data_IF_224907389212
#
_entry.id   IF_224907389212
#
_cell.length_a   1.000
_cell.length_b   1.000
_cell.length_c   1.000
_cell.angle_alpha   90.00
_cell.angle_beta   90.00
_cell.angle_gamma   90.00
#
_symmetry.space_group_name_H-M   'P 1'
#
loop_
_entity.id
_entity.type
_entity.pdbx_description
1 polymer ?
#
# COMPACT_ATOMS: atom_id res chain seq x y z
N UNK A 1 -8.31 -18.59 0.83
CA UNK A 1 -7.78 -18.37 -0.50
C UNK A 1 -7.88 -16.62 -0.71
N UNK A 2 -6.69 -16.13 -0.68
CA UNK A 2 -6.94 -14.39 -0.47
C UNK A 2 -7.96 -13.83 -1.35
N UNK A 3 -9.31 -12.90 -0.67
CA UNK A 3 -10.30 -12.03 -1.72
C UNK A 3 -9.58 -11.29 -2.91
N UNK A 4 -9.78 -11.29 -3.94
CA UNK A 4 -9.53 -10.53 -4.48
C UNK A 4 -10.28 -8.91 -4.89
N UNK A 5 -9.73 -7.65 -5.10
CA UNK A 5 -10.52 -6.32 -5.42
C UNK A 5 -11.25 -6.93 -6.77
N UNK A 6 -12.16 -6.09 -6.72
CA UNK A 6 -13.61 -6.06 -8.04
C UNK A 6 -13.00 -4.88 -8.86
N UNK A 7 -11.63 -5.12 -9.17
CA UNK A 7 -11.36 -3.81 -10.09
C UNK A 7 -10.06 -2.92 -9.20
N UNK A 8 -9.79 -2.04 -10.29
CA UNK A 8 -8.75 -1.37 -9.28
C UNK A 8 -9.00 -0.53 -8.19
N UNK A 9 -8.40 -0.35 -7.28
CA UNK A 9 -7.97 0.06 -5.90
C UNK A 9 -7.09 1.61 -6.00
N UNK A 10 -7.54 2.52 -5.33
CA UNK A 10 -6.83 3.65 -4.93
C UNK A 10 -5.93 3.71 -3.57
N UNK A 11 -6.23 3.03 -2.67
CA UNK A 11 -5.49 2.54 -1.80
C UNK A 11 -4.33 2.06 -2.20
N UNK A 12 -2.98 2.19 -0.98
CA UNK A 12 -1.93 1.81 -1.01
C UNK A 12 -1.55 0.01 -0.69
N UNK A 13 -0.73 -0.49 -0.67
CA UNK A 13 -0.07 -1.91 0.02
C UNK A 13 0.00 -1.44 1.43
N UNK A 14 -0.52 -2.53 2.66
CA UNK A 14 -0.56 -2.45 4.00
C UNK A 14 -2.18 -1.47 4.52
N UNK A 15 -3.11 -1.06 3.10
CA UNK A 15 -4.40 -0.45 3.98
C UNK A 15 -4.97 -1.03 4.73
N UNK A 16 -5.48 -0.81 5.82
CA UNK A 16 -6.52 -1.78 6.78
C UNK A 16 -7.44 -1.45 6.72
N UNK A 17 -8.48 -2.86 6.07
CA UNK A 17 -10.48 -2.19 6.36
C UNK A 17 -10.70 -3.41 6.83
N UNK A 18 -12.28 -3.09 7.65
CA UNK A 18 -13.01 -3.87 8.21
C UNK A 18 -13.25 -5.36 6.96
N UNK A 19 -12.83 -6.24 7.84
CA UNK A 19 -13.73 -8.11 7.62
C UNK A 19 -15.12 -7.79 7.51
N UNK A 20 -15.50 -8.91 5.76
CA UNK A 20 -16.75 -9.06 5.97
C UNK A 20 -17.08 -10.04 7.11
N UNK A 21 -18.48 -10.34 7.65
CA UNK A 21 -19.34 -11.17 8.74
C UNK A 21 -19.10 -12.75 8.87
N UNK A 22 -18.29 -13.55 9.83
CA UNK A 22 -18.08 -14.64 9.32
C UNK A 22 -16.72 -15.50 8.34
N UNK A 23 -15.96 -14.45 8.16
CA UNK A 23 -14.59 -14.13 7.14
C UNK A 23 -13.68 -15.47 8.22
N UNK A 24 -12.97 -15.68 7.79
CA UNK A 24 -12.12 -17.15 8.53
C UNK A 24 -10.55 -16.29 8.47
N UNK A 25 -9.15 -15.98 8.75
CA UNK A 25 -8.37 -16.32 9.12
C UNK A 25 -7.44 -17.11 7.69
N UNK A 26 -7.04 -16.38 6.89
CA UNK A 26 -6.35 -17.24 5.83
C UNK A 26 -5.02 -17.95 6.20
N UNK A 27 -4.38 -17.82 7.19
CA UNK A 27 -3.39 -18.47 7.73
C UNK A 27 -4.38 -19.37 8.74
N UNK A 28 -5.05 -19.14 9.30
CA UNK A 28 -5.71 -20.07 10.59
C UNK A 28 -7.11 -20.55 9.91
N UNK A 29 -7.40 -21.30 9.70
CA UNK A 29 -8.98 -21.76 9.05
C UNK A 29 -10.39 -21.86 10.17
N UNK A 30 -9.66 -21.85 11.30
CA UNK A 30 -9.94 -22.63 12.43
C UNK A 30 -10.81 -21.34 13.33
N UNK A 31 -10.12 -19.70 13.10
CA UNK A 31 -10.23 -18.52 13.50
C UNK A 31 -10.77 -18.04 12.74
N UNK A 32 -11.68 -16.83 13.28
CA UNK A 32 -12.47 -15.87 12.59
C UNK A 32 -11.35 -14.58 12.27
N UNK A 33 -11.04 -14.21 11.01
CA UNK A 33 -10.67 -13.04 11.07
C UNK A 33 -11.34 -11.44 11.43
N UNK A 34 -10.04 -11.05 12.17
CA UNK A 34 -10.88 -9.51 12.61
C UNK A 34 -10.19 -8.59 11.92
N UNK A 35 -9.03 -8.26 11.07
CA UNK A 35 -8.85 -7.56 9.97
C UNK A 35 -8.52 -7.86 8.62
N UNK A 36 -8.62 -7.09 7.26
CA UNK A 36 -8.05 -7.32 5.96
C UNK A 36 -7.11 -6.36 5.97
N UNK A 37 -5.83 -6.97 5.21
CA UNK A 37 -5.11 -5.90 5.08
C UNK A 37 -4.86 -6.19 3.23
N UNK A 38 -4.91 -5.08 2.64
CA UNK A 38 -4.65 -4.99 1.42
C UNK A 38 -2.58 -5.40 1.09
N UNK A 39 -3.19 -6.71 0.32
CA UNK A 39 -1.19 -6.55 0.12
C UNK A 39 -1.26 -6.38 -0.88
N UNK A 40 -0.19 -6.94 -2.26
CA UNK A 40 0.03 -6.18 -3.67
C UNK A 40 -1.04 -6.03 -4.02
N UNK A 41 -0.59 -4.88 -4.76
CA UNK A 41 -1.13 -3.88 -5.46
C UNK A 41 -0.86 -3.72 -6.97
N UNK A 42 -1.59 -3.60 -8.20
CA UNK A 42 -1.53 -3.46 -9.17
C UNK A 42 -2.03 -2.25 -9.62
N UNK A 43 -2.22 -1.97 -11.21
CA UNK A 43 -3.19 -1.42 -11.82
C UNK A 43 -5.08 -2.17 -12.23
N UNK A 44 -4.85 -3.82 -12.09
CA UNK A 44 -5.85 -4.66 -11.76
C UNK A 44 -6.64 -4.77 -10.76
N UNK A 45 -6.13 -3.95 -9.42
CA UNK A 45 -6.29 -4.81 -8.62
C UNK A 45 -5.21 -5.01 -7.44
N UNK A 46 -5.80 -5.51 -6.07
CA UNK A 46 -5.04 -5.96 -5.31
C UNK A 46 -5.61 -7.41 -4.43
N UNK A 47 -4.30 -7.84 -3.66
CA UNK A 47 -5.31 -8.89 -3.02
C UNK A 47 -5.13 -8.80 -1.39
N UNK A 48 -6.29 -9.14 -0.64
CA UNK A 48 -6.88 -9.18 0.32
C UNK A 48 -6.52 -9.99 1.41
N UNK A 49 -5.58 -10.13 2.41
CA UNK A 49 -5.26 -10.82 3.27
C UNK A 49 -6.12 -11.08 4.60
N UNK A 50 -7.02 -12.08 4.80
CA UNK A 50 -7.72 -11.72 6.05
C UNK A 50 -7.00 -12.83 7.17
N UNK A 51 -6.79 -11.57 8.65
CA UNK A 51 -5.95 -11.86 9.58
C UNK A 51 -6.44 -12.34 10.64
N UNK A 52 -6.07 -12.92 11.51
CA UNK A 52 -7.16 -13.35 13.06
C UNK A 52 -5.96 -12.42 13.82
N UNK A 53 -6.25 -12.01 15.30
CA UNK A 53 -5.14 -10.55 15.99
C UNK A 53 -3.63 -11.32 15.72
N UNK A 54 -3.73 -12.83 16.13
CA UNK A 54 -2.24 -13.54 16.34
C UNK A 54 -1.81 -13.12 15.01
N UNK A 55 -1.79 -13.16 14.06
CA UNK A 55 -1.32 -13.14 12.34
C UNK A 55 -1.02 -11.30 12.34
N UNK A 56 -2.20 -10.53 12.62
CA UNK A 56 -1.91 -9.17 12.41
C UNK A 56 -0.74 -8.46 13.76
N UNK A 57 -0.45 -9.33 14.62
CA UNK A 57 0.74 -8.61 15.28
C UNK A 57 1.66 -9.00 15.02
N UNK A 58 1.90 -10.57 14.42
CA UNK A 58 2.82 -10.70 13.50
C UNK A 58 3.41 -9.95 12.22
N UNK A 59 2.13 -9.64 11.35
CA UNK A 59 2.34 -8.50 9.98
C UNK A 59 3.05 -7.52 11.11
N UNK A 60 2.60 -6.84 11.88
CA UNK A 60 2.71 -5.07 12.45
C UNK A 60 4.46 -5.84 13.13
N UNK A 61 4.74 -6.98 13.23
CA UNK A 61 6.08 -7.02 13.89
C UNK A 61 6.99 -7.34 12.53
N UNK A 62 6.78 -7.82 11.89
CA UNK A 62 7.45 -7.87 10.61
C UNK A 62 7.64 -6.58 9.28
N UNK A 63 6.63 -6.00 9.70
CA UNK A 63 6.40 -4.52 8.76
C UNK A 63 7.55 -3.58 9.31
N UNK A 64 7.57 -3.94 11.18
CA UNK A 64 8.52 -2.98 11.63
C UNK A 64 10.09 -3.30 11.61
N UNK A 65 10.34 -4.73 11.05
CA UNK A 65 11.82 -5.12 10.86
C UNK A 65 11.77 -5.14 10.02
N UNK A 66 11.17 -4.96 8.65
CA UNK A 66 11.57 -4.94 7.24
C UNK A 66 12.35 -3.95 6.72
N UNK A 67 13.15 -4.82 6.11
CA UNK A 67 13.95 -3.47 4.95
C UNK A 67 13.31 -2.97 3.63
N UNK A 68 13.12 -1.76 4.39
CA UNK A 68 12.70 -0.52 3.04
C UNK A 68 14.05 -0.14 2.20
N UNK A 69 15.07 0.00 2.69
CA UNK A 69 15.81 0.11 1.79
C UNK A 69 15.79 -0.15 0.07
N UNK A 70 16.44 0.85 -0.98
CA UNK A 70 16.50 0.08 -2.00
C UNK A 70 16.77 1.32 -2.76
N UNK A 71 16.59 1.10 -4.26
CA UNK A 71 16.93 2.34 -5.59
C UNK A 71 15.08 3.13 -5.70
N UNK A 72 15.18 3.77 -5.91
CA UNK A 72 13.65 4.68 -5.90
C UNK A 72 13.53 4.28 -7.09
N UNK A 73 12.51 4.34 -7.51
CA UNK A 73 11.93 3.99 -9.09
C UNK A 73 12.20 5.05 -9.84
N UNK A 74 11.68 6.94 -9.45
CA UNK A 74 11.42 7.92 -10.26
C UNK A 74 12.99 8.61 -10.13
N UNK A 75 13.97 8.95 -9.05
CA UNK A 75 15.50 9.26 -8.92
C UNK A 75 16.54 7.84 -9.54
N UNK A 76 16.24 7.08 -9.33
CA UNK A 76 17.24 5.75 -9.57
C UNK A 76 18.21 5.53 -8.72
N UNK A 77 18.69 6.70 -7.39
CA UNK A 77 19.20 6.71 -6.82
C UNK A 77 18.63 5.93 -5.35
N UNK A 78 20.05 5.17 -4.53
CA UNK A 78 19.83 4.49 -3.42
C UNK A 78 19.05 5.00 -2.22
N UNK A 79 18.04 4.93 -1.24
CA UNK A 79 17.65 5.52 -0.38
C UNK A 79 17.20 4.46 1.42
N UNK A 80 17.38 4.77 1.96
CA UNK A 80 17.40 3.89 3.03
C UNK A 80 15.70 3.43 3.41
N UNK A 81 14.93 4.30 2.64
CA UNK A 81 13.61 3.93 2.99
C UNK A 81 12.95 4.66 1.27
N UNK A 82 12.02 3.41 1.22
CA UNK A 82 11.33 3.75 -0.30
C UNK A 82 9.55 3.40 0.44
N UNK A 83 9.08 4.59 0.17
CA UNK A 83 7.70 4.53 0.16
C UNK A 83 6.77 4.17 -1.06
N UNK A 84 6.11 3.65 -1.05
CA UNK A 84 4.42 3.00 -1.68
C UNK A 84 4.09 4.46 -2.00
N UNK A 85 3.88 4.69 -3.65
CA UNK A 85 3.55 6.06 -3.89
C UNK A 85 2.98 6.18 -5.63
N UNK A 86 1.43 6.54 -5.53
CA UNK A 86 1.07 6.37 -7.14
C UNK A 86 1.54 7.63 -7.64
N UNK A 87 1.68 7.64 -9.47
CA UNK A 87 1.47 9.14 -9.67
C UNK A 87 0.74 9.68 -10.01
N UNK A 88 0.91 11.20 -9.75
CA UNK A 88 -0.78 11.89 -9.43
C UNK A 88 -1.19 12.12 -11.17
N UNK A 89 -0.51 11.98 -11.98
CA UNK A 89 -1.09 12.12 -13.46
C UNK A 89 -1.14 11.17 -14.30
N UNK A 90 -0.91 10.01 -13.46
CA UNK A 90 -0.99 8.45 -14.07
C UNK A 90 -2.61 8.68 -13.53
N UNK A 91 -3.25 8.78 -12.40
CA UNK A 91 -4.41 8.90 -11.86
C UNK A 91 -4.36 7.73 -10.84
N UNK A 92 -5.19 8.07 -9.73
CA UNK A 92 -5.14 7.42 -8.34
C UNK A 92 -5.04 5.69 -9.10
N UNK A 93 -5.70 5.20 -9.93
CA UNK A 93 -5.74 3.69 -9.68
C UNK A 93 -4.48 3.43 -10.93
N UNK A 94 -3.21 4.11 -11.10
CA UNK A 94 -2.58 3.36 -11.73
C UNK A 94 -1.12 3.11 -11.18
N UNK A 95 0.18 2.94 -11.84
CA UNK A 95 1.33 1.36 -10.88
C UNK A 95 1.04 2.28 -9.67
N UNK A 96 2.01 1.23 -8.32
CA UNK A 96 2.63 1.72 -7.58
C UNK A 96 3.75 1.86 -7.67
N UNK A 97 4.52 2.67 -7.25
CA UNK A 97 6.09 2.89 -7.18
C UNK A 97 6.32 2.98 -6.14
N UNK A 98 7.90 2.40 -5.65
CA UNK A 98 9.13 2.25 -4.81
C UNK A 98 9.30 3.88 -4.79
N UNK A 99 9.46 4.73 -3.83
CA UNK A 99 9.71 5.95 -4.18
C UNK A 99 10.24 6.73 -2.84
N UNK A 100 11.52 7.25 -3.20
CA UNK A 100 12.00 7.89 -1.75
C UNK A 100 11.65 9.49 -1.77
N UNK A 101 11.72 9.77 -0.29
CA UNK A 101 10.56 10.97 0.66
C UNK A 101 11.16 12.02 -0.57
N UNK A 102 12.48 12.40 -0.68
CA UNK A 102 12.73 13.83 -1.41
C UNK A 102 12.07 13.99 -2.77
N UNK A 103 11.82 12.55 -3.48
CA UNK A 103 10.48 12.37 -4.90
C UNK A 103 9.32 12.88 -4.38
N UNK A 104 8.85 12.35 -4.14
CA UNK A 104 7.60 12.75 -2.94
C UNK A 104 7.32 14.02 -2.62
N UNK A 105 8.32 14.51 -1.98
CA UNK A 105 8.07 15.88 -1.45
C UNK A 105 8.13 16.73 -2.20
N UNK A 106 9.35 16.82 -3.89
CA UNK A 106 9.42 17.78 -4.93
C UNK A 106 7.92 17.75 -5.70
N UNK A 107 7.77 16.53 -5.79
CA UNK A 107 6.42 16.50 -6.84
C UNK A 107 5.26 16.89 -5.92
N UNK A 108 4.91 17.11 -4.55
CA UNK A 108 3.90 17.84 -3.45
C UNK A 108 4.27 19.28 -3.99
N UNK A 109 5.84 19.51 -4.12
CA UNK A 109 5.77 21.15 -3.76
C UNK A 109 5.05 21.46 -5.55
N UNK A 110 6.13 20.89 -6.58
CA UNK A 110 5.41 21.32 -7.81
C UNK A 110 3.94 21.67 -8.13
N UNK A 111 2.93 20.22 -7.22
CA UNK A 111 1.24 20.38 -7.36
C UNK A 111 1.15 21.34 -6.54
N UNK A 112 1.61 22.32 -5.51
CA UNK A 112 1.50 23.05 -4.50
C UNK A 112 1.60 24.78 -5.19
N UNK A 113 2.18 24.67 -5.89
CA UNK A 113 2.69 25.98 -7.18
C UNK A 113 1.93 26.04 -8.35
N UNK A 114 1.56 25.04 -9.28
CA UNK A 114 1.23 24.95 -9.83
C UNK A 114 -0.70 25.27 -9.35
N UNK A 115 -1.24 24.73 -8.03
CA UNK A 115 -2.52 25.10 -7.36
C UNK A 115 -2.12 26.99 -7.31
N UNK A 116 -1.46 27.02 -7.24
CA UNK A 116 -0.86 28.75 -6.12
C UNK A 116 -1.90 29.85 -7.65
N UNK A 117 -1.14 29.12 -8.85
CA UNK A 117 -0.87 30.18 -9.93
C UNK A 117 -2.11 29.45 -10.51
N UNK A 118 -2.86 28.86 -10.34
CA UNK A 118 -4.48 28.61 -10.88
C UNK A 118 -4.99 29.87 -10.20
N UNK A 119 -4.90 30.25 -9.28
CA UNK A 119 -6.20 31.36 -8.26
C UNK A 119 -5.05 32.66 -8.19
#
# INVERSE_FOLDING_TARGET
MADISNGPVSTLPGHSCGVPTGTKCDTHPDRDAVLRIQGETDSFGCEYIDMCQECHDEYLRESREADYSGTCDWCKKQADHLYPHRDIEEGGCGRVYEVCKPCIDAERQRWEEEDKERW
#
